data_IF_458270091791
#
_entry.id   IF_458270091791
#
_cell.length_a   1.000
_cell.length_b   1.000
_cell.length_c   1.000
_cell.angle_alpha   90.00
_cell.angle_beta   90.00
_cell.angle_gamma   90.00
#
_symmetry.space_group_name_H-M   'P 1'
#
loop_
_entity.id
_entity.type
_entity.pdbx_description
1 polymer ?
#
# COMPACT_ATOMS: atom_id res chain seq x y z
N UNK A 1 -1.67 18.53 -33.29
CA UNK A 1 -0.61 18.02 -34.59
C UNK A 1 -0.03 16.61 -34.16
N UNK A 2 -0.13 15.44 -35.40
CA UNK A 2 0.60 14.23 -35.47
C UNK A 2 2.07 13.66 -33.96
N UNK A 3 2.47 14.57 -33.92
CA UNK A 3 3.78 14.50 -33.37
C UNK A 3 3.36 14.28 -31.80
N UNK A 4 1.95 15.42 -31.26
CA UNK A 4 2.07 15.37 -29.96
C UNK A 4 1.27 13.68 -29.75
N UNK A 5 0.14 13.03 -30.73
CA UNK A 5 -0.09 11.87 -30.59
C UNK A 5 0.71 10.84 -30.27
N UNK A 6 2.11 11.26 -31.01
CA UNK A 6 2.99 9.58 -31.09
C UNK A 6 3.68 9.79 -29.70
N UNK A 7 4.05 11.28 -29.27
CA UNK A 7 4.21 11.46 -27.98
C UNK A 7 3.87 10.77 -26.81
N UNK A 8 2.09 10.99 -26.64
CA UNK A 8 1.13 10.57 -25.99
C UNK A 8 1.33 8.15 -26.10
N UNK A 9 1.19 7.93 -27.20
CA UNK A 9 1.26 6.48 -27.38
C UNK A 9 2.34 6.04 -27.23
N UNK A 10 3.96 6.77 -27.24
CA UNK A 10 4.62 6.63 -26.66
C UNK A 10 4.51 6.45 -25.19
N UNK A 11 4.67 7.56 -24.37
CA UNK A 11 4.17 7.37 -23.01
C UNK A 11 3.35 6.21 -22.22
N UNK A 12 2.24 6.39 -23.65
CA UNK A 12 1.21 5.28 -22.56
C UNK A 12 1.69 3.79 -23.16
N UNK A 13 2.95 3.60 -23.77
CA UNK A 13 3.63 1.93 -23.97
C UNK A 13 5.01 1.96 -23.04
N UNK A 14 5.49 2.94 -22.83
CA UNK A 14 6.53 3.08 -21.35
C UNK A 14 5.87 2.98 -20.09
N UNK A 15 4.18 3.31 -20.15
CA UNK A 15 3.44 2.97 -18.70
C UNK A 15 3.01 1.34 -18.97
N UNK A 16 3.55 0.69 -19.92
CA UNK A 16 2.85 -0.89 -19.82
C UNK A 16 4.67 -1.55 -19.76
N UNK A 17 5.69 -1.49 -19.31
CA UNK A 17 7.10 -1.53 -19.07
C UNK A 17 6.39 -2.17 -17.45
N UNK A 18 6.30 -3.53 -17.51
CA UNK A 18 6.20 -4.09 -16.19
C UNK A 18 6.67 -3.17 -14.90
N UNK A 19 6.54 -3.89 -13.82
CA UNK A 19 6.25 -3.47 -12.31
C UNK A 19 7.54 -2.71 -12.02
N UNK A 20 7.20 -1.35 -12.25
CA UNK A 20 8.12 -0.11 -12.28
C UNK A 20 8.58 -0.54 -10.78
N UNK A 21 10.33 -0.14 -10.39
CA UNK A 21 10.74 -0.56 -9.17
C UNK A 21 9.65 -0.39 -7.82
N UNK A 22 9.37 1.18 -8.25
CA UNK A 22 8.19 1.59 -7.16
C UNK A 22 7.20 0.49 -6.86
N UNK A 23 6.47 -0.25 -7.79
CA UNK A 23 5.66 -1.33 -6.93
C UNK A 23 6.38 -1.84 -6.50
N UNK A 24 7.31 -2.57 -6.10
CA UNK A 24 7.94 -3.75 -6.33
C UNK A 24 8.94 -2.91 -4.64
N UNK A 25 8.70 -1.68 -4.47
CA UNK A 25 9.20 -1.26 -3.54
C UNK A 25 8.01 -0.85 -2.71
N UNK A 26 7.00 -0.24 -3.23
CA UNK A 26 5.54 -0.68 -2.00
C UNK A 26 5.57 -1.78 -1.55
N UNK A 27 5.68 -2.79 -2.12
CA UNK A 27 4.77 -4.24 -1.85
C UNK A 27 5.94 -4.81 -0.94
N UNK A 28 7.77 -4.53 -1.15
CA UNK A 28 8.42 -4.61 0.45
C UNK A 28 7.72 -3.65 1.36
N UNK A 29 7.19 -2.79 1.13
CA UNK A 29 6.87 -1.90 2.47
C UNK A 29 5.98 -2.45 3.12
N UNK A 30 5.11 -3.28 2.78
CA UNK A 30 3.95 -3.81 3.14
C UNK A 30 4.49 -4.79 4.57
N UNK A 31 4.86 -4.63 5.44
CA UNK A 31 5.56 -5.25 6.79
C UNK A 31 4.22 -5.56 7.91
N UNK A 32 3.65 -4.51 7.83
CA UNK A 32 2.69 -4.97 8.91
C UNK A 32 1.74 -5.44 8.61
N UNK A 33 1.25 -6.18 9.64
CA UNK A 33 -0.15 -7.28 9.32
C UNK A 33 -0.63 -7.36 10.32
N UNK A 34 -2.02 -7.19 10.19
CA UNK A 34 -3.28 -7.18 11.23
C UNK A 34 -3.28 -8.95 11.72
N UNK A 35 -3.54 -8.88 12.65
CA UNK A 35 -3.37 -10.45 13.43
C UNK A 35 -4.94 -11.21 12.77
N UNK A 36 -5.86 -10.51 12.51
CA UNK A 36 -7.41 -10.59 12.70
C UNK A 36 -8.30 -10.93 11.29
N UNK A 37 -7.97 -9.78 10.39
CA UNK A 37 -7.91 -10.30 8.89
C UNK A 37 -6.99 -10.16 7.84
N UNK A 38 -5.31 -10.58 8.48
CA UNK A 38 -4.82 -10.74 7.86
C UNK A 38 -4.02 -9.47 6.94
N UNK A 39 -4.86 -8.43 6.26
CA UNK A 39 -4.53 -7.40 6.11
C UNK A 39 -2.94 -7.10 6.14
N UNK A 40 -2.55 -6.38 5.03
CA UNK A 40 -1.22 -5.77 4.61
C UNK A 40 -1.33 -4.28 4.71
N UNK A 41 -0.57 -3.61 5.65
CA UNK A 41 -0.36 -2.40 5.75
C UNK A 41 0.95 -1.80 5.69
N UNK A 42 1.35 -1.16 5.21
CA UNK A 42 2.47 -0.69 4.78
C UNK A 42 3.78 0.10 6.26
N UNK A 43 4.75 -0.14 6.03
CA UNK A 43 5.92 -0.08 6.98
C UNK A 43 5.96 1.12 7.65
N UNK A 44 5.73 1.88 6.50
CA UNK A 44 5.52 3.75 7.11
C UNK A 44 4.12 4.10 7.39
N UNK A 45 2.95 2.99 7.76
CA UNK A 45 1.74 3.73 8.40
C UNK A 45 1.31 4.20 9.41
N UNK A 46 1.09 5.56 9.58
CA UNK A 46 1.12 5.80 10.99
C UNK A 46 0.23 5.15 11.98
N UNK A 47 0.39 5.57 13.22
CA UNK A 47 -1.07 4.85 14.47
C UNK A 47 -2.03 5.10 13.49
N UNK A 48 -2.48 6.86 13.09
CA UNK A 48 -3.69 7.21 12.94
C UNK A 48 -4.55 6.32 12.12
N UNK A 49 -3.54 5.57 11.12
CA UNK A 49 -4.19 5.38 9.65
C UNK A 49 -4.45 3.95 10.14
N UNK A 50 -3.63 2.75 11.18
CA UNK A 50 -3.70 1.61 11.68
C UNK A 50 -4.82 1.72 12.41
N UNK A 51 -5.49 2.90 13.60
CA UNK A 51 -6.35 3.11 14.47
C UNK A 51 -7.48 3.32 13.20
N UNK A 52 -7.82 3.62 12.45
CA UNK A 52 -8.74 3.72 11.49
C UNK A 52 -9.25 2.89 10.79
N UNK A 53 -8.14 1.13 10.88
CA UNK A 53 -8.65 0.09 10.44
C UNK A 53 -9.30 -0.64 11.68
N UNK A 54 -9.01 -0.55 12.73
CA UNK A 54 -9.86 -0.91 14.42
C UNK A 54 -11.47 -0.71 13.97
N UNK A 55 -11.72 -0.01 13.49
CA UNK A 55 -13.20 0.35 13.00
C UNK A 55 -13.53 -0.85 12.58
N UNK A 56 -13.17 -1.68 11.80
CA UNK A 56 -13.26 -2.42 11.04
C UNK A 56 -13.70 -4.37 11.93
N UNK A 57 -12.88 -3.49 13.10
CA UNK A 57 -12.85 -4.69 14.55
C UNK A 57 -13.69 -4.01 15.54
N UNK A 58 -14.82 -3.57 15.54
CA UNK A 58 -15.56 -3.58 16.67
C UNK A 58 -15.06 -4.39 17.68
N UNK A 59 -14.64 -3.50 18.72
CA UNK A 59 -14.51 -4.61 20.32
C UNK A 59 -13.18 -5.04 20.50
N UNK A 60 -11.80 -4.70 19.14
CA UNK A 60 -10.72 -5.60 19.25
C UNK A 60 -10.44 -4.06 19.49
N UNK A 61 -9.24 -4.98 20.60
CA UNK A 61 -7.75 -3.66 20.94
C UNK A 61 -6.89 -3.51 19.61
N UNK A 62 -6.24 -2.12 19.50
CA UNK A 62 -5.09 -1.80 18.50
C UNK A 62 -3.68 -3.11 18.80
N UNK A 63 -3.60 -3.56 20.05
CA UNK A 63 -2.89 -4.35 20.57
C UNK A 63 -3.27 -5.65 20.01
N UNK A 64 -4.36 -5.86 19.76
CA UNK A 64 -4.67 -7.72 18.84
C UNK A 64 -4.81 -7.76 18.00
N UNK A 65 -5.02 -6.57 16.93
CA UNK A 65 -4.92 -6.20 15.36
C UNK A 65 -3.33 -6.48 15.15
N UNK A 66 -2.33 -5.25 15.97
CA UNK A 66 -1.20 -5.24 15.55
C UNK A 66 -0.44 -5.07 16.77
N UNK A 67 -0.10 -6.84 17.78
CA UNK A 67 0.67 -7.17 18.30
C UNK A 67 2.36 -6.56 18.69
N UNK A 68 2.84 -6.49 17.05
CA UNK A 68 4.14 -6.59 16.12
C UNK A 68 4.18 -4.93 16.00
N UNK A 69 3.15 -3.95 16.47
CA UNK A 69 3.37 -2.49 16.19
C UNK A 69 3.90 -1.55 17.09
N UNK A 70 5.35 -2.02 17.35
CA UNK A 70 6.50 -0.84 18.13
C UNK A 70 6.24 0.27 17.53
N UNK A 71 5.47 1.40 17.24
CA UNK A 71 5.61 2.66 17.11
C UNK A 71 6.36 3.31 17.77
#
# INVERSE_FOLDING_TARGET
>A
GAKAQQKRERNAKDAKTGPTSQLKANQASLTIQCKICLQTFMMTSSRTQLESHLNKHAGKEFAACFPNFTG
#
